data_IF_796114731343
#
_entry.id   IF_796114731343
#
_cell.length_a   1.000
_cell.length_b   1.000
_cell.length_c   1.000
_cell.angle_alpha   90.00
_cell.angle_beta   90.00
_cell.angle_gamma   90.00
#
_symmetry.space_group_name_H-M   'P 1'
#
loop_
_entity.id
_entity.type
_entity.pdbx_description
1 polymer ?
#
# COMPACT_ATOMS: atom_id res chain seq x y z
N UNK A 1 31.66 1.17 12.95
CA UNK A 1 30.88 1.11 12.51
C UNK A 1 30.58 0.07 11.23
N UNK A 2 29.66 -0.41 10.57
CA UNK A 2 29.44 -1.26 9.72
C UNK A 2 29.52 -0.40 8.61
N UNK A 3 30.17 -1.17 7.01
CA UNK A 3 30.18 -0.78 5.93
C UNK A 3 29.19 -0.46 5.37
N UNK A 4 28.82 0.38 4.83
CA UNK A 4 27.52 -0.14 3.44
C UNK A 4 27.70 -0.53 2.34
N UNK A 5 27.02 -1.34 1.84
CA UNK A 5 26.92 -2.41 0.95
C UNK A 5 26.49 -0.95 -0.19
N UNK A 6 26.22 -0.06 0.13
CA UNK A 6 26.07 1.12 -1.29
C UNK A 6 25.99 2.33 -0.64
N UNK A 7 27.25 3.03 -1.41
CA UNK A 7 27.53 4.37 -0.95
C UNK A 7 27.35 5.38 -2.22
N UNK A 8 26.48 5.72 -2.19
CA UNK A 8 25.94 7.08 -2.92
C UNK A 8 26.37 8.54 -2.79
N UNK A 9 27.45 9.07 -3.50
CA UNK A 9 28.45 10.49 -3.05
C UNK A 9 28.17 11.37 -4.05
N UNK A 10 27.28 12.46 -3.18
CA UNK A 10 27.08 13.56 -4.10
C UNK A 10 26.28 13.09 -5.91
N UNK A 11 25.50 12.42 -5.90
CA UNK A 11 25.08 11.89 -6.80
C UNK A 11 23.93 12.81 -7.82
N UNK A 12 24.73 13.57 -9.19
CA UNK A 12 24.02 14.09 -9.87
C UNK A 12 23.51 13.38 -11.60
N UNK A 13 22.06 13.12 -11.19
CA UNK A 13 21.77 12.87 -12.97
C UNK A 13 20.90 13.34 -13.74
N UNK A 14 21.40 14.20 -14.90
CA UNK A 14 20.31 15.31 -16.12
C UNK A 14 20.40 14.23 -17.12
N UNK A 15 19.37 14.19 -17.74
CA UNK A 15 18.97 14.02 -18.68
C UNK A 15 19.03 14.67 -19.86
N UNK A 16 19.06 14.62 -20.66
CA UNK A 16 19.38 15.84 -22.10
C UNK A 16 20.63 16.39 -22.05
N UNK A 17 21.36 16.68 -20.96
CA UNK A 17 22.68 17.17 -20.68
C UNK A 17 23.08 18.30 -22.16
N UNK A 18 22.99 19.81 -22.15
CA UNK A 18 23.64 20.71 -22.82
C UNK A 18 22.45 21.21 -24.19
N UNK A 19 21.22 20.02 -23.90
CA UNK A 19 20.13 20.53 -24.97
C UNK A 19 18.93 21.57 -24.02
N UNK A 20 18.06 21.93 -24.90
CA UNK A 20 17.28 22.65 -24.52
C UNK A 20 16.23 22.26 -23.38
N UNK A 21 15.72 20.91 -23.33
CA UNK A 21 15.64 20.44 -22.55
C UNK A 21 15.72 19.49 -21.47
N UNK A 22 16.64 20.37 -20.70
CA UNK A 22 17.48 19.65 -19.76
C UNK A 22 16.79 19.32 -18.43
N UNK A 23 17.03 18.22 -17.94
CA UNK A 23 16.19 17.68 -16.79
C UNK A 23 16.99 17.35 -15.45
N UNK A 24 17.36 17.37 -14.65
CA UNK A 24 18.43 17.33 -13.68
C UNK A 24 17.28 16.36 -12.07
N UNK A 25 17.37 15.00 -12.56
CA UNK A 25 16.45 13.96 -11.80
C UNK A 25 17.37 14.24 -10.53
N UNK A 26 18.44 14.19 -10.10
CA UNK A 26 18.95 14.04 -8.62
C UNK A 26 19.75 15.18 -9.06
N UNK A 27 19.69 15.84 -7.97
CA UNK A 27 21.03 16.78 -7.30
C UNK A 27 21.51 16.81 -6.04
N UNK A 28 22.71 16.03 -5.91
CA UNK A 28 23.48 16.06 -4.95
C UNK A 28 23.17 15.34 -3.13
N UNK A 29 22.67 14.00 -4.29
CA UNK A 29 21.63 13.12 -3.85
C UNK A 29 22.80 12.48 -3.05
N UNK A 30 23.65 12.16 -1.49
CA UNK A 30 24.34 11.13 -1.02
C UNK A 30 23.22 10.24 0.30
N UNK A 31 23.61 8.94 -0.23
CA UNK A 31 22.72 7.89 0.66
C UNK A 31 24.04 7.18 0.91
N UNK A 32 23.54 5.96 2.06
CA UNK A 32 24.24 4.68 2.06
C UNK A 32 22.91 3.95 2.59
N UNK A 33 23.43 2.67 2.17
CA UNK A 33 22.51 1.09 2.51
C UNK A 33 23.29 0.24 3.09
N UNK A 34 23.06 -0.50 3.86
CA UNK A 34 24.01 -0.74 4.68
C UNK A 34 23.43 -2.50 4.58
N UNK A 35 23.95 -3.77 4.38
CA UNK A 35 24.49 -4.97 4.16
C UNK A 35 22.38 -5.64 5.37
N UNK A 36 22.12 -6.49 4.13
CA UNK A 36 20.22 -6.79 4.94
C UNK A 36 19.51 -5.97 5.30
N UNK A 37 19.52 -4.55 4.95
CA UNK A 37 18.38 -3.45 5.15
C UNK A 37 17.23 -3.81 4.05
N UNK A 38 16.04 -3.59 5.00
CA UNK A 38 15.03 -3.03 3.75
C UNK A 38 14.61 -1.38 3.58
N UNK A 39 15.33 -1.09 2.56
CA UNK A 39 15.10 0.37 2.65
C UNK A 39 14.39 1.07 1.41
N UNK A 40 13.07 1.66 2.11
CA UNK A 40 12.20 2.43 1.01
C UNK A 40 12.38 3.76 0.62
N UNK A 41 13.01 3.89 -0.59
CA UNK A 41 12.92 5.39 -1.31
C UNK A 41 11.35 5.96 -1.38
N UNK A 42 11.24 6.72 -1.14
CA UNK A 42 9.79 7.33 -0.73
C UNK A 42 9.25 8.73 -1.62
N UNK A 43 8.27 9.44 -1.80
CA UNK A 43 8.54 10.30 -2.45
C UNK A 43 7.51 10.52 -3.75
N UNK A 44 7.19 11.70 -4.19
CA UNK A 44 5.95 11.81 -5.23
C UNK A 44 6.38 11.18 -6.43
N UNK A 45 5.48 11.16 -7.19
CA UNK A 45 6.24 10.90 -8.51
C UNK A 45 7.35 11.87 -9.54
N UNK A 46 7.97 11.11 -10.06
CA UNK A 46 8.50 12.23 -11.23
C UNK A 46 10.36 12.82 -9.91
N UNK A 47 9.67 12.09 -8.93
CA UNK A 47 10.79 13.44 -7.74
C UNK A 47 12.79 12.47 -7.85
N UNK A 48 12.49 11.94 -9.16
CA UNK A 48 13.95 11.08 -9.15
C UNK A 48 14.44 9.89 -7.95
N UNK A 49 13.74 9.26 -7.51
CA UNK A 49 13.56 7.74 -7.02
C UNK A 49 14.17 6.39 -8.13
N UNK A 50 13.24 6.20 -9.29
CA UNK A 50 13.61 5.53 -10.08
C UNK A 50 14.93 5.92 -10.35
N UNK A 51 15.39 6.90 -10.85
CA UNK A 51 16.45 7.49 -11.71
C UNK A 51 17.79 6.79 -10.74
N UNK A 52 17.44 7.39 -9.55
CA UNK A 52 18.90 7.05 -8.43
C UNK A 52 19.21 5.22 -8.49
N UNK A 53 17.31 4.57 -8.36
CA UNK A 53 17.53 2.62 -8.44
C UNK A 53 18.02 2.55 -9.53
N UNK A 54 18.15 2.78 -10.67
CA UNK A 54 18.79 2.73 -11.69
C UNK A 54 20.15 2.69 -12.23
N UNK A 55 20.60 4.28 -11.50
CA UNK A 55 21.94 4.88 -11.38
C UNK A 55 22.58 3.51 -9.83
N UNK A 56 21.95 3.14 -9.19
CA UNK A 56 22.54 1.96 -8.52
C UNK A 56 22.71 0.34 -9.19
N UNK A 57 21.96 0.18 -10.08
CA UNK A 57 21.74 -0.78 -10.51
C UNK A 57 22.60 -0.60 -12.03
N UNK A 58 23.41 -0.08 -12.09
CA UNK A 58 24.24 0.51 -13.01
C UNK A 58 24.17 1.22 -14.63
N UNK A 59 22.98 0.89 -14.82
CA UNK A 59 22.00 1.51 -15.82
C UNK A 59 22.15 2.62 -16.52
N UNK A 60 21.99 3.70 -15.38
CA UNK A 60 22.18 5.21 -15.61
C UNK A 60 23.38 5.80 -14.98
N UNK A 61 24.42 6.48 -15.68
CA UNK A 61 25.23 6.77 -15.19
C UNK A 61 25.44 8.20 -14.79
N UNK A 62 25.80 8.46 -13.47
CA UNK A 62 25.91 9.86 -12.80
C UNK A 62 26.70 11.00 -13.64
N UNK A 63 26.31 11.88 -13.77
CA UNK A 63 26.63 13.38 -14.44
C UNK A 63 27.78 13.69 -13.49
N UNK A 64 27.75 13.61 -12.55
CA UNK A 64 28.54 13.85 -11.46
C UNK A 64 28.46 13.05 -9.92
N UNK A 65 29.41 12.57 -9.06
CA UNK A 65 29.08 11.81 -8.12
C UNK A 65 30.12 10.82 -8.38
N UNK A 66 29.79 9.74 -7.45
CA UNK A 66 30.56 8.45 -7.44
C UNK A 66 29.62 7.57 -6.63
N UNK A 67 29.74 6.35 -7.42
CA UNK A 67 28.64 5.31 -6.61
C UNK A 67 29.44 4.42 -6.35
N UNK A 68 29.30 3.92 -5.35
CA UNK A 68 30.30 2.20 -5.00
C UNK A 68 29.17 1.69 -4.10
N UNK A 69 29.60 0.41 -4.91
CA UNK A 69 28.89 -1.17 -4.22
C UNK A 69 30.11 -1.70 -3.76
N UNK A 70 29.84 -2.53 -2.67
CA UNK A 70 30.76 -3.55 -1.82
C UNK A 70 32.35 -2.92 -1.60
N UNK A 71 31.99 -1.50 -1.65
CA UNK A 71 33.53 -0.70 -1.68
C UNK A 71 34.39 -0.51 -2.74
N UNK A 72 33.71 -0.50 -4.07
CA UNK A 72 34.02 -0.91 -5.40
C UNK A 72 33.54 0.46 -5.70
N UNK A 73 34.55 1.19 -6.76
CA UNK A 73 33.56 2.18 -7.87
C UNK A 73 32.81 1.39 -8.81
N UNK A 74 31.38 1.36 -8.88
CA UNK A 74 30.67 0.42 -10.28
C UNK A 74 30.80 1.47 -12.00
N UNK A 75 30.89 2.45 -11.45
CA UNK A 75 31.24 2.93 -12.88
C UNK A 75 32.47 3.54 -13.64
N UNK A 76 33.77 2.63 -12.53
CA UNK A 76 34.94 2.56 -13.08
C UNK A 76 34.86 1.07 -13.60
N UNK A 77 33.96 0.42 -13.56
CA UNK A 77 33.51 -0.85 -14.60
C UNK A 77 34.01 -1.15 -15.54
N UNK A 78 34.63 -2.30 -15.98
CA UNK A 78 34.35 -2.42 -17.77
C UNK A 78 33.39 -3.09 -18.01
N UNK A 79 33.00 -2.96 -19.23
CA UNK A 79 31.65 -3.46 -19.74
C UNK A 79 31.22 -5.14 -19.04
N UNK A 80 32.27 -5.76 -18.85
CA UNK A 80 31.82 -7.00 -18.45
C UNK A 80 32.04 -7.11 -17.51
N UNK A 81 32.53 -6.33 -16.53
CA UNK A 81 32.81 -6.16 -14.97
C UNK A 81 30.98 -5.78 -14.57
N UNK A 82 30.79 -4.77 -15.32
CA UNK A 82 29.12 -4.16 -15.01
C UNK A 82 28.58 -5.21 -15.31
N UNK A 83 28.09 -5.99 -16.25
CA UNK A 83 27.69 -7.52 -16.06
C UNK A 83 27.68 -8.37 -15.51
N UNK A 84 28.99 -8.76 -14.90
CA UNK A 84 29.28 -9.20 -13.45
C UNK A 84 28.58 -8.94 -12.27
N UNK A 85 28.86 -7.67 -11.82
CA UNK A 85 27.87 -6.66 -11.15
C UNK A 85 26.42 -6.67 -11.15
N UNK A 86 25.64 -6.65 -12.29
CA UNK A 86 24.20 -6.61 -12.37
C UNK A 86 24.01 -8.36 -12.22
N UNK A 87 24.64 -9.25 -12.53
CA UNK A 87 24.37 -10.36 -12.46
C UNK A 87 24.33 -10.94 -11.47
N UNK A 88 25.53 -10.95 -10.58
CA UNK A 88 26.28 -11.49 -9.12
C UNK A 88 25.42 -10.62 -7.43
N UNK A 89 25.46 -9.05 -8.19
CA UNK A 89 25.44 -8.80 -7.08
C UNK A 89 23.31 -8.22 -6.79
N UNK A 90 23.17 -8.00 -8.02
CA UNK A 90 22.15 -7.21 -8.05
C UNK A 90 20.91 -7.94 -9.02
N UNK A 91 19.60 -8.05 -8.39
CA UNK A 91 18.32 -8.61 -8.73
C UNK A 91 17.29 -7.52 -9.12
N UNK A 92 16.61 -7.40 -9.87
CA UNK A 92 15.82 -6.03 -10.22
C UNK A 92 14.22 -6.92 -10.80
N UNK A 93 13.28 -5.84 -9.71
CA UNK A 93 12.08 -5.85 -10.12
C UNK A 93 11.85 -4.70 -10.45
N UNK A 94 10.97 -4.67 -11.88
CA UNK A 94 10.56 -3.66 -12.61
C UNK A 94 9.23 -3.28 -12.27
N UNK A 95 8.23 -2.17 -12.64
CA UNK A 95 7.19 -1.74 -12.23
C UNK A 95 6.44 -2.01 -13.14
N UNK A 96 6.50 -2.60 -14.20
CA UNK A 96 6.13 -3.73 -15.55
C UNK A 96 7.11 -4.64 -15.29
N UNK A 97 5.90 -5.52 -15.10
CA UNK A 97 6.39 -6.80 -14.99
C UNK A 97 7.82 -7.21 -15.77
N UNK A 98 8.06 -6.55 -17.45
CA UNK A 98 8.81 -6.97 -18.26
C UNK A 98 9.01 -8.06 -18.55
N UNK A 99 8.41 -9.07 -18.41
CA UNK A 99 7.99 -10.99 -18.83
C UNK A 99 8.04 -10.98 -20.10
N UNK A 100 8.89 -11.32 -21.12
CA UNK A 100 8.98 -11.69 -22.54
C UNK A 100 7.71 -12.46 -22.73
N UNK A 101 7.07 -12.18 -23.81
CA UNK A 101 5.29 -12.47 -23.76
C UNK A 101 5.47 -14.03 -24.73
N UNK A 102 6.31 -13.83 -25.56
CA UNK A 102 6.50 -15.18 -26.49
C UNK A 102 7.45 -16.30 -25.57
N UNK A 103 7.95 -16.54 -24.69
CA UNK A 103 8.18 -17.59 -23.82
C UNK A 103 6.98 -17.88 -22.67
N UNK A 104 7.97 -19.07 -22.35
CA UNK A 104 7.08 -19.94 -21.36
C UNK A 104 7.43 -18.97 -19.47
N UNK A 105 6.75 -19.53 -18.54
CA UNK A 105 7.12 -18.84 -17.51
C UNK A 105 8.34 -19.46 -16.72
N UNK A 106 8.39 -20.58 -16.88
CA UNK A 106 9.91 -21.39 -16.36
C UNK A 106 10.94 -20.46 -17.12
N UNK A 107 10.95 -20.30 -18.64
CA UNK A 107 11.63 -20.02 -19.27
C UNK A 107 12.05 -18.86 -18.92
N UNK A 108 11.08 -17.81 -18.90
CA UNK A 108 11.21 -15.60 -18.32
C UNK A 108 12.35 -16.46 -16.48
N UNK A 109 11.85 -17.21 -15.47
CA UNK A 109 12.41 -17.15 -14.58
C UNK A 109 14.03 -17.64 -15.36
N UNK A 110 14.34 -18.59 -15.72
CA UNK A 110 15.33 -19.15 -16.05
C UNK A 110 16.69 -17.90 -17.18
N UNK A 111 15.86 -17.21 -17.48
CA UNK A 111 16.68 -16.22 -18.30
C UNK A 111 17.79 -15.78 -18.15
N UNK A 112 17.85 -15.13 -16.72
CA UNK A 112 19.11 -15.00 -16.13
C UNK A 112 20.25 -15.78 -16.42
N UNK A 113 20.25 -17.18 -15.68
CA UNK A 113 20.59 -18.05 -16.04
C UNK A 113 20.95 -18.10 -17.22
N UNK A 114 20.99 -18.56 -18.20
CA UNK A 114 20.52 -18.71 -19.53
C UNK A 114 21.82 -17.82 -19.78
N UNK A 115 21.74 -16.56 -19.37
CA UNK A 115 22.78 -15.51 -20.45
C UNK A 115 23.99 -14.88 -18.47
N UNK A 116 24.11 -16.25 -18.00
CA UNK A 116 24.89 -17.01 -17.05
C UNK A 116 25.96 -18.12 -17.68
N UNK A 117 25.45 -18.60 -18.54
CA UNK A 117 25.78 -19.45 -19.19
C UNK A 117 25.97 -21.45 -18.62
N UNK A 118 24.66 -20.87 -17.57
CA UNK A 118 24.32 -22.43 -16.74
C UNK A 118 23.85 -23.32 -17.68
N UNK A 119 24.03 -24.35 -17.32
CA UNK A 119 23.67 -25.87 -18.34
C UNK A 119 22.33 -25.66 -17.91
N UNK A 120 21.62 -26.07 -19.17
CA UNK A 120 20.38 -26.77 -19.51
C UNK A 120 19.27 -26.66 -18.25
N UNK A 121 19.72 -28.38 -17.91
CA UNK A 121 19.24 -29.00 -16.05
C UNK A 121 19.67 -28.48 -15.49
N UNK A 122 20.67 -27.97 -14.88
CA UNK A 122 20.50 -27.40 -13.31
C UNK A 122 19.67 -25.86 -13.73
N UNK A 123 19.55 -24.82 -15.16
CA UNK A 123 18.74 -23.85 -15.07
C UNK A 123 17.10 -24.05 -14.62
N UNK A 124 17.44 -25.21 -14.76
CA UNK A 124 15.76 -25.70 -15.09
C UNK A 124 15.49 -26.25 -13.83
N UNK A 125 16.08 -26.73 -12.89
CA UNK A 125 16.29 -27.28 -11.58
C UNK A 125 15.89 -26.00 -10.73
N UNK A 126 16.64 -25.03 -10.64
CA UNK A 126 16.66 -23.70 -10.28
C UNK A 126 15.38 -23.16 -10.06
N UNK A 127 14.94 -22.71 -11.76
CA UNK A 127 13.90 -22.32 -12.37
C UNK A 127 12.53 -22.44 -11.45
N UNK A 128 12.52 -23.97 -11.53
CA UNK A 128 11.44 -24.68 -10.91
C UNK A 128 11.48 -24.20 -9.19
N UNK A 129 12.31 -24.61 -8.78
CA UNK A 129 12.26 -24.82 -7.20
C UNK A 129 11.82 -23.20 -6.96
N UNK A 130 12.04 -21.98 -7.61
CA UNK A 130 11.39 -20.39 -7.16
C UNK A 130 9.99 -20.48 -7.86
N UNK A 131 9.61 -21.46 -8.73
CA UNK A 131 8.88 -21.49 -9.14
C UNK A 131 7.58 -22.13 -8.42
N UNK A 132 8.00 -22.79 -7.82
CA UNK A 132 7.39 -23.54 -6.90
C UNK A 132 7.37 -22.99 -5.24
N UNK A 133 8.82 -22.36 -4.62
CA UNK A 133 9.08 -21.12 -3.50
C UNK A 133 7.83 -20.24 -4.01
N UNK A 134 7.42 -19.87 -5.07
CA UNK A 134 6.19 -18.40 -5.54
C UNK A 134 4.92 -19.03 -5.77
N UNK A 135 4.45 -20.40 -5.86
CA UNK A 135 3.63 -20.95 -6.25
C UNK A 135 2.86 -21.05 -7.50
N UNK A 136 4.19 -20.82 -8.88
CA UNK A 136 3.73 -20.58 -9.75
C UNK A 136 3.97 -22.02 -10.88
N UNK A 137 4.28 -22.86 -9.94
CA UNK A 137 4.77 -24.21 -10.72
C UNK A 137 3.64 -25.08 -11.90
N UNK A 138 1.89 -24.64 -10.75
CA UNK A 138 1.51 -25.18 -11.80
C UNK A 138 1.21 -24.51 -13.38
N UNK A 139 1.74 -23.20 -13.53
CA UNK A 139 1.67 -22.57 -15.08
C UNK A 139 3.03 -22.33 -15.54
N UNK A 140 4.18 -22.90 -14.77
CA UNK A 140 5.37 -22.88 -15.49
C UNK A 140 5.76 -22.97 -17.19
N UNK A 141 4.44 -23.55 -17.60
CA UNK A 141 4.50 -23.91 -18.75
C UNK A 141 3.59 -22.95 -19.65
N UNK A 142 3.11 -22.10 -19.18
CA UNK A 142 1.94 -21.17 -19.37
C UNK A 142 2.98 -19.73 -20.36
N UNK A 143 2.20 -18.94 -20.88
CA UNK A 143 3.07 -18.04 -21.39
C UNK A 143 2.75 -16.65 -20.51
N UNK A 144 3.37 -15.39 -20.29
CA UNK A 144 2.86 -14.51 -19.24
C UNK A 144 1.35 -13.91 -19.91
N UNK A 145 0.98 -14.15 -21.07
CA UNK A 145 -0.41 -12.98 -21.57
C UNK A 145 -1.35 -13.85 -20.68
N UNK A 146 -0.98 -15.25 -20.55
CA UNK A 146 -2.39 -16.00 -19.77
C UNK A 146 -2.33 -16.16 -18.26
N UNK A 147 -1.84 -15.20 -17.76
CA UNK A 147 -1.45 -15.31 -16.27
C UNK A 147 -2.31 -14.09 -15.86
N UNK A 148 -2.62 -14.60 -14.34
CA UNK A 148 -3.21 -13.02 -13.77
C UNK A 148 -1.90 -12.11 -13.50
N UNK A 149 -2.58 -10.58 -13.08
CA UNK A 149 -1.14 -9.81 -12.64
C UNK A 149 -0.30 -10.56 -11.54
N UNK A 150 -0.95 -10.72 -10.41
CA UNK A 150 -0.32 -11.63 -9.45
C UNK A 150 0.69 -12.98 -9.91
N UNK A 151 0.23 -13.29 -10.95
CA UNK A 151 0.95 -14.26 -11.11
C UNK A 151 2.36 -13.77 -12.01
N UNK A 152 2.19 -13.02 -12.43
CA UNK A 152 3.06 -12.58 -13.93
C UNK A 152 3.92 -11.60 -12.64
N UNK A 153 3.48 -11.06 -11.28
CA UNK A 153 4.35 -10.40 -10.30
C UNK A 153 5.03 -11.72 -9.54
N UNK A 154 4.84 -12.98 -9.47
CA UNK A 154 5.49 -13.89 -8.97
C UNK A 154 6.54 -14.18 -9.22
N UNK A 155 6.43 -14.04 -11.21
CA UNK A 155 6.97 -14.79 -12.15
C UNK A 155 8.51 -13.19 -11.91
N UNK A 156 7.93 -12.63 -12.06
CA UNK A 156 9.18 -11.47 -11.73
C UNK A 156 9.56 -11.12 -10.54
N UNK A 157 9.28 -11.69 -9.26
CA UNK A 157 10.11 -11.63 -8.18
C UNK A 157 11.30 -13.17 -8.38
N UNK A 158 10.23 -14.30 -8.80
CA UNK A 158 11.29 -15.74 -9.10
C UNK A 158 12.26 -15.36 -10.08
N UNK A 159 11.96 -14.62 -11.09
CA UNK A 159 13.45 -14.34 -12.11
C UNK A 159 14.28 -13.01 -11.57
N UNK A 160 14.09 -12.59 -10.42
CA UNK A 160 14.94 -11.75 -9.99
C UNK A 160 16.11 -12.06 -9.34
N UNK A 161 15.28 -13.29 -8.18
CA UNK A 161 16.18 -13.83 -7.27
C UNK A 161 17.22 -15.29 -8.26
N UNK A 162 16.94 -15.82 -9.39
CA UNK A 162 16.99 -16.71 -9.88
C UNK A 162 18.70 -16.93 -9.61
N UNK A 163 19.61 -16.12 -9.74
CA UNK A 163 21.00 -15.60 -9.82
C UNK A 163 21.58 -15.71 -8.27
N UNK A 164 20.34 -15.88 -6.92
CA UNK A 164 20.66 -15.45 -5.82
C UNK A 164 21.28 -13.99 -5.45
N UNK A 165 21.05 -12.75 -6.07
CA UNK A 165 21.71 -11.70 -5.76
C UNK A 165 21.83 -11.40 -4.33
N UNK A 166 22.80 -10.50 -3.86
CA UNK A 166 22.75 -10.04 -2.47
C UNK A 166 22.07 -8.63 -2.55
N UNK A 167 21.70 -8.27 -3.07
CA UNK A 167 20.64 -6.91 -3.51
C UNK A 167 19.78 -7.19 -4.34
N UNK A 168 18.35 -6.89 -4.04
CA UNK A 168 16.93 -6.89 -4.58
C UNK A 168 16.55 -5.66 -4.89
N UNK A 169 16.52 -4.83 -6.07
CA UNK A 169 15.54 -3.25 -6.37
C UNK A 169 14.38 -3.58 -6.81
N UNK A 170 13.48 -3.16 -6.34
CA UNK A 170 12.22 -3.10 -7.03
C UNK A 170 11.65 -1.77 -6.99
N UNK A 171 11.08 -1.27 -8.12
CA UNK A 171 10.70 -0.05 -9.10
C UNK A 171 9.47 -0.26 -8.61
N UNK A 172 8.59 0.25 -7.89
CA UNK A 172 7.28 0.21 -7.64
C UNK A 172 6.19 -1.05 -8.19
N UNK A 173 6.64 -1.92 -7.14
CA UNK A 173 6.47 -3.74 -7.81
C UNK A 173 5.03 -4.05 -7.34
N UNK A 174 4.28 -3.41 -6.86
CA UNK A 174 2.63 -3.35 -6.47
C UNK A 174 1.93 -2.44 -7.32
N UNK A 175 2.65 -1.25 -7.97
CA UNK A 175 1.52 -0.29 -8.78
C UNK A 175 0.37 -0.40 -9.56
N UNK A 176 0.32 -1.92 -9.51
CA UNK A 176 -0.76 -2.16 -11.43
C UNK A 176 -1.74 -3.39 -10.47
N UNK A 177 -1.18 -4.07 -9.06
CA UNK A 177 -2.44 -4.87 -8.43
C UNK A 177 -2.97 -4.42 -7.76
N UNK A 178 -3.77 -5.05 -7.17
CA UNK A 178 -5.53 -5.04 -6.38
C UNK A 178 -4.40 -5.25 -4.66
N UNK A 179 -5.14 -4.86 -4.29
CA UNK A 179 -4.36 -4.77 -1.93
C UNK A 179 -4.18 -6.04 -1.97
N UNK A 180 -4.98 -6.88 -2.29
CA UNK A 180 -4.31 -8.37 -1.43
C UNK A 180 -2.96 -8.76 -2.03
N UNK A 181 -3.24 -8.87 -3.49
CA UNK A 181 -2.02 -8.81 -4.41
C UNK A 181 -0.65 -8.50 -3.72
N UNK A 182 -1.27 -6.98 -3.60
CA UNK A 182 -0.18 -6.16 -3.55
C UNK A 182 0.56 -6.41 -1.87
N UNK A 183 0.02 -6.81 -0.64
CA UNK A 183 0.39 -6.99 0.19
C UNK A 183 1.17 -8.37 0.27
N UNK A 184 0.54 -9.54 -0.66
CA UNK A 184 1.61 -11.02 -0.52
C UNK A 184 2.63 -10.43 -1.26
N UNK A 185 2.96 -9.74 -2.23
CA UNK A 185 4.20 -9.11 -3.10
C UNK A 185 4.94 -8.91 -1.42
N UNK A 186 4.36 -7.69 -0.87
CA UNK A 186 5.25 -7.13 -0.08
C UNK A 186 5.85 -7.72 1.54
N UNK A 187 4.69 -8.86 1.53
CA UNK A 187 5.11 -10.00 2.96
C UNK A 187 6.27 -10.71 1.87
N UNK A 188 6.29 -11.12 0.56
CA UNK A 188 7.50 -11.77 0.15
C UNK A 188 8.81 -11.08 0.43
N UNK A 189 8.43 -9.49 -0.33
CA UNK A 189 9.58 -8.85 -0.32
C UNK A 189 10.30 -8.73 1.40
N UNK A 190 9.91 -8.63 2.72
CA UNK A 190 9.87 -8.76 3.33
C UNK A 190 10.32 -10.50 3.69
N UNK A 191 9.91 -11.11 3.35
CA UNK A 191 10.59 -12.51 3.56
C UNK A 191 12.10 -12.86 3.40
N UNK A 192 11.69 -12.23 1.65
CA UNK A 192 13.61 -12.12 1.29
C UNK A 192 14.37 -11.52 2.27
N UNK A 193 13.84 -10.05 2.56
CA UNK A 193 14.89 -9.67 3.54
C UNK A 193 15.13 -10.38 5.04
N UNK A 194 14.32 -10.67 5.62
CA UNK A 194 14.26 -11.40 7.05
C UNK A 194 14.78 -12.62 7.27
N UNK A 195 14.36 -13.62 6.12
CA UNK A 195 14.58 -14.56 6.05
C UNK A 195 16.15 -15.24 5.10
N UNK A 196 16.00 -14.52 3.66
CA UNK A 196 17.02 -14.77 3.16
C UNK A 196 18.28 -13.76 3.31
N UNK A 197 18.09 -12.78 3.85
CA UNK A 197 18.75 -12.24 4.13
C UNK A 197 19.45 -11.26 3.43
N UNK A 198 18.57 -10.88 2.32
CA UNK A 198 18.99 -10.00 1.05
C UNK A 198 18.67 -8.29 1.39
N UNK A 199 19.75 -7.45 1.23
CA UNK A 199 19.41 -5.77 1.13
C UNK A 199 18.13 -5.48 0.66
N UNK A 200 17.15 -5.28 0.66
CA UNK A 200 16.23 -4.87 -0.38
C UNK A 200 16.12 -3.16 -0.71
N UNK A 201 16.18 -2.58 -1.51
CA UNK A 201 15.31 -1.42 -1.79
C UNK A 201 14.54 -1.23 -2.79
N UNK A 202 13.27 -0.75 -1.94
CA UNK A 202 11.92 -0.48 -2.66
C UNK A 202 11.60 1.03 -2.86
N UNK A 203 11.37 1.17 -4.35
CA UNK A 203 10.60 2.70 -4.60
C UNK A 203 9.22 2.48 -5.01
N UNK A 204 8.99 3.32 -4.20
CA UNK A 204 6.93 3.46 -3.74
C UNK A 204 6.64 4.97 -3.10
N UNK A 205 5.48 5.61 -4.13
CA UNK A 205 5.15 7.15 -3.41
C UNK A 205 3.31 6.34 -2.18
N UNK A 206 3.57 5.16 -2.41
CA UNK A 206 2.25 4.55 -1.33
C UNK A 206 2.68 4.32 0.16
N UNK A 207 2.67 5.07 1.29
CA UNK A 207 2.61 5.00 2.37
C UNK A 207 2.71 3.84 3.20
N UNK A 208 1.09 3.48 2.92
CA UNK A 208 0.86 1.97 3.25
C UNK A 208 2.20 1.29 3.60
N UNK A 209 3.38 1.03 2.89
CA UNK A 209 4.74 0.40 2.64
C UNK A 209 5.46 0.96 3.33
N UNK A 210 5.24 1.40 3.95
CA UNK A 210 6.56 2.41 5.06
C UNK A 210 6.90 1.52 6.18
N UNK A 211 6.11 1.12 6.74
CA UNK A 211 6.44 -0.17 8.10
C UNK A 211 7.26 -1.12 7.30
N UNK A 212 7.36 -1.43 6.37
CA UNK A 212 8.09 -2.71 6.08
C UNK A 212 9.51 -2.48 6.44
N UNK A 213 9.75 -0.88 6.48
CA UNK A 213 11.39 -0.61 5.65
C UNK A 213 12.06 -0.58 7.42
N UNK A 214 13.32 -1.16 7.26
CA UNK A 214 13.87 -0.45 8.37
C UNK A 214 14.27 0.88 8.67
N UNK A 215 14.25 1.63 7.33
CA UNK A 215 14.67 3.08 7.18
C UNK A 215 13.91 3.47 6.04
N UNK A 216 13.43 4.83 6.18
CA UNK A 216 12.70 5.52 5.02
C UNK A 216 13.49 6.90 4.33
N UNK A 217 13.43 6.44 3.17
CA UNK A 217 14.56 7.82 2.56
C UNK A 217 13.40 8.23 1.75
N UNK A 218 13.57 10.04 2.49
CA UNK A 218 11.99 11.12 1.79
C UNK A 218 12.95 11.62 0.72
N UNK A 219 12.27 11.49 -0.66
CA UNK A 219 13.04 12.57 -1.73
C UNK A 219 11.80 13.26 -2.26
N UNK A 220 11.88 14.34 -2.64
CA UNK A 220 11.43 15.50 -3.20
C UNK A 220 12.82 16.33 -4.53
N UNK A 221 12.00 17.16 -5.30
CA UNK A 221 12.81 17.62 -6.27
C UNK A 221 14.02 17.00 -6.37
N UNK A 222 14.52 15.75 -6.76
CA UNK A 222 15.89 15.07 -7.18
C UNK A 222 16.99 15.11 -5.85
N UNK A 223 16.50 15.46 -4.83
CA UNK A 223 16.87 15.61 -3.21
C UNK A 223 16.33 14.51 -2.36
N UNK A 224 17.57 14.05 -1.29
CA UNK A 224 17.02 13.39 -0.20
C UNK A 224 16.56 14.66 0.95
N UNK A 225 15.32 14.43 1.54
CA UNK A 225 14.85 15.59 2.68
C UNK A 225 15.09 15.69 3.89
N UNK A 226 14.64 13.86 3.89
CA UNK A 226 15.23 13.31 5.51
C UNK A 226 15.63 11.69 5.42
N UNK A 227 16.11 10.94 6.37
CA UNK A 227 15.77 9.63 6.11
C UNK A 227 15.50 9.54 7.50
N UNK A 228 14.35 8.71 7.48
CA UNK A 228 13.70 8.03 9.04
C UNK A 228 14.03 6.57 9.55
N UNK A 229 14.94 6.11 10.39
CA UNK A 229 15.07 5.20 10.79
C UNK A 229 13.54 4.29 11.24
N UNK A 230 13.43 3.59 11.32
CA UNK A 230 12.39 2.90 11.78
C UNK A 230 12.72 1.55 12.68
N UNK A 231 12.77 1.38 13.93
CA UNK A 231 13.54 0.70 15.23
C UNK A 231 12.79 -0.47 14.97
N UNK A 232 11.61 -0.24 15.23
CA UNK A 232 10.48 -1.42 15.33
C UNK A 232 9.87 -2.13 14.23
N UNK A 233 11.08 -2.09 13.04
CA UNK A 233 10.75 -2.88 11.83
C UNK A 233 9.92 -3.81 12.11
N UNK A 234 8.67 -3.90 11.61
CA UNK A 234 7.71 -4.89 11.47
C UNK A 234 7.88 -5.93 11.03
N UNK A 235 7.89 -7.16 11.54
CA UNK A 235 8.08 -8.42 10.97
C UNK A 235 6.85 -8.89 10.89
N UNK A 236 6.36 -9.00 9.47
CA UNK A 236 4.74 -9.25 9.25
C UNK A 236 4.82 -10.81 9.83
N UNK A 237 3.89 -11.18 10.51
CA UNK A 237 3.21 -12.51 11.19
C UNK A 237 2.13 -12.27 10.20
N UNK A 238 1.88 -12.88 9.27
CA UNK A 238 0.28 -13.17 8.36
C UNK A 238 -0.45 -13.64 10.11
N UNK A 239 -1.36 -13.52 9.93
CA UNK A 239 -2.48 -13.44 10.91
C UNK A 239 -2.53 -14.95 10.49
N UNK A 240 -2.28 -16.36 11.49
CA UNK A 240 -2.84 -17.36 10.96
C UNK A 240 -4.31 -17.50 10.70
N UNK A 241 -4.55 -18.41 9.04
CA UNK A 241 -5.90 -19.13 8.45
C UNK A 241 -6.93 -18.99 9.36
N UNK A 242 -7.79 -18.10 9.24
CA UNK A 242 -8.61 -17.72 10.85
C UNK A 242 -8.42 -16.97 11.42
N UNK A 243 -7.68 -16.05 11.94
CA UNK A 243 -7.59 -15.38 12.46
C UNK A 243 -8.05 -13.71 12.06
N UNK A 244 -9.24 -13.44 12.97
CA UNK A 244 -10.06 -12.58 12.43
C UNK A 244 -9.55 -10.87 13.03
N UNK A 245 -9.43 -9.84 11.61
CA UNK A 245 -9.37 -8.68 11.99
C UNK A 245 -10.37 -7.86 12.06
N UNK A 246 -10.70 -7.40 13.63
CA UNK A 246 -12.22 -6.80 14.25
C UNK A 246 -12.61 -5.66 13.94
N UNK A 247 -11.68 -4.92 13.22
CA UNK A 247 -12.01 -3.36 12.54
C UNK A 247 -11.01 -2.88 11.67
N UNK A 248 -11.62 -2.32 10.87
CA UNK A 248 -10.60 -1.13 9.64
C UNK A 248 -9.56 -0.43 10.93
N UNK A 249 -9.65 0.23 12.05
CA UNK A 249 -8.48 0.53 12.86
C UNK A 249 -7.36 -0.56 12.71
N UNK A 250 -7.72 -1.19 13.44
CA UNK A 250 -6.62 -2.90 13.72
C UNK A 250 -6.15 -2.84 12.58
N UNK A 251 -6.78 -2.93 11.21
CA UNK A 251 -6.16 -3.29 9.73
C UNK A 251 -5.05 -1.84 9.30
N UNK A 252 -5.64 -0.74 9.63
CA UNK A 252 -4.93 0.42 9.50
C UNK A 252 -3.68 0.46 10.67
N UNK A 253 -4.11 0.37 11.99
CA UNK A 253 -2.75 0.00 12.69
C UNK A 253 -1.63 -0.96 12.42
N UNK A 254 -1.91 -2.26 11.68
CA UNK A 254 -0.68 -2.73 10.56
C UNK A 254 0.02 -2.34 9.58
N UNK A 255 -0.61 -1.41 8.90
CA UNK A 255 -0.03 -0.62 7.98
C UNK A 255 0.25 0.69 8.42
N UNK A 256 0.08 0.93 9.54
CA UNK A 256 0.38 2.38 9.66
C UNK A 256 0.81 2.01 11.79
N UNK A 257 2.01 1.23 11.97
CA UNK A 257 2.26 0.99 13.59
C UNK A 257 2.29 2.07 14.77
N UNK A 258 2.99 3.08 13.86
CA UNK A 258 3.28 4.35 14.52
C UNK A 258 2.23 5.39 14.93
N UNK A 259 1.24 5.02 14.05
CA UNK A 259 0.00 6.29 13.96
C UNK A 259 -0.58 6.35 15.26
N UNK A 260 -1.17 6.84 16.19
CA UNK A 260 -2.47 6.80 17.03
C UNK A 260 -3.44 7.01 16.57
N UNK A 261 -4.26 6.11 17.56
CA UNK A 261 -5.51 5.78 16.98
C UNK A 261 -6.53 7.07 16.20
N UNK A 262 -6.18 8.09 17.15
CA UNK A 262 -6.69 9.42 16.38
C UNK A 262 -6.05 9.69 15.13
N UNK A 263 -5.11 9.96 14.49
CA UNK A 263 -4.54 9.54 13.37
C UNK A 263 -4.89 8.27 12.24
N UNK A 264 -5.29 7.16 12.79
CA UNK A 264 -5.45 6.21 11.82
C UNK A 264 -6.79 6.53 11.68
N UNK A 265 -7.88 6.84 12.77
CA UNK A 265 -9.17 7.62 12.05
C UNK A 265 -9.42 8.57 10.91
N UNK A 266 -8.32 9.23 11.18
CA UNK A 266 -7.86 10.19 10.23
C UNK A 266 -7.81 9.73 8.47
N UNK A 267 -6.86 8.63 9.22
CA UNK A 267 -6.29 8.01 7.51
C UNK A 267 -7.86 7.21 7.30
N UNK A 268 -8.45 6.48 7.99
CA UNK A 268 -9.69 5.96 7.69
C UNK A 268 -10.69 6.67 7.14
N UNK A 269 -11.02 7.85 7.59
CA UNK A 269 -11.54 8.54 6.68
C UNK A 269 -10.78 9.69 5.24
N UNK A 270 -9.69 9.38 5.49
CA UNK A 270 -9.21 10.05 4.25
C UNK A 270 -9.39 9.27 2.99
N UNK A 271 -8.66 8.25 3.36
CA UNK A 271 -9.01 6.58 2.04
C UNK A 271 -10.02 6.22 1.47
N UNK A 272 -11.30 6.73 2.77
CA UNK A 272 -12.94 6.86 2.03
C UNK A 272 -13.22 8.32 0.73
N UNK A 273 -12.50 9.32 1.08
CA UNK A 273 -13.09 10.27 0.62
C UNK A 273 -12.26 10.91 -0.82
N UNK A 274 -10.78 10.00 -0.59
CA UNK A 274 -9.87 10.99 -1.48
C UNK A 274 -9.64 9.90 -2.62
N UNK A 275 -10.21 10.65 -4.31
CA UNK A 275 -10.13 10.19 -5.27
C UNK A 275 -8.89 11.24 -5.94
N UNK A 276 -8.26 11.21 -7.14
CA UNK A 276 -7.19 12.15 -7.72
C UNK A 276 -6.67 13.03 -7.12
N UNK A 277 -6.13 12.78 -6.16
CA UNK A 277 -5.83 14.55 -4.84
C UNK A 277 -4.30 14.08 -5.21
N UNK A 278 -3.75 15.40 -4.99
CA UNK A 278 -1.85 14.85 -5.11
C UNK A 278 -1.57 14.88 -3.45
N UNK A 279 -0.07 14.31 -3.29
CA UNK A 279 0.41 13.94 -2.14
C UNK A 279 0.25 15.30 -1.01
N UNK A 280 0.32 16.85 -1.31
CA UNK A 280 0.46 17.57 -0.73
C UNK A 280 -0.90 17.67 -0.20
N UNK A 281 -1.90 17.60 -1.24
CA UNK A 281 -3.20 17.82 -0.84
C UNK A 281 -3.84 17.05 0.64
N UNK A 282 -3.26 15.63 0.11
CA UNK A 282 -3.37 14.46 1.36
C UNK A 282 -3.04 14.90 3.03
N UNK A 283 -1.86 15.48 2.66
CA UNK A 283 -1.29 15.91 4.05
C UNK A 283 -2.01 17.38 4.98
N UNK A 284 -2.36 17.74 4.12
CA UNK A 284 -3.51 19.40 4.22
C UNK A 284 -4.63 18.92 5.05
N UNK A 285 -5.51 17.46 4.24
CA UNK A 285 -6.63 17.12 4.65
C UNK A 285 -6.41 16.34 5.79
N UNK A 286 -5.27 15.44 6.08
CA UNK A 286 -5.54 14.69 7.28
C UNK A 286 -5.04 15.43 8.53
N UNK A 287 -4.45 16.57 8.38
CA UNK A 287 -4.84 18.10 9.54
C UNK A 287 -6.03 18.89 9.86
N UNK A 288 -6.45 18.90 8.34
CA UNK A 288 -8.18 19.42 8.24
C UNK A 288 -9.10 18.65 9.12
N UNK A 289 -9.40 17.05 8.70
CA UNK A 289 -10.23 15.87 9.00
C UNK A 289 -10.33 15.85 9.86
N UNK A 290 -8.69 16.06 11.08
CA UNK A 290 -8.16 15.94 12.53
C UNK A 290 -9.37 16.75 13.23
N UNK A 291 -9.04 17.67 12.56
CA UNK A 291 -10.34 18.92 13.42
C UNK A 291 -11.66 18.97 13.55
N UNK A 292 -11.80 18.03 12.48
CA UNK A 292 -13.39 18.34 12.03
C UNK A 292 -13.87 16.68 13.14
N UNK A 293 -12.62 15.91 12.85
CA UNK A 293 -13.47 14.25 14.29
C UNK A 293 -13.35 14.39 15.06
N UNK A 294 -12.62 15.90 15.66
CA UNK A 294 -11.81 15.94 17.12
C UNK A 294 -12.88 17.32 17.55
N UNK A 295 -14.17 17.77 16.69
CA UNK A 295 -15.07 18.69 16.87
C UNK A 295 -14.60 20.04 17.15
N UNK A 296 -13.78 20.49 16.71
CA UNK A 296 -12.98 21.59 16.52
C UNK A 296 -12.65 22.45 15.39
N UNK A 297 -13.58 21.66 14.40
CA UNK A 297 -13.88 22.34 12.70
C UNK A 297 -15.34 21.92 12.82
N UNK A 298 -15.97 22.97 12.25
CA UNK A 298 -17.58 22.71 11.99
C UNK A 298 -17.37 22.17 10.37
N UNK A 299 -18.49 21.94 10.02
CA UNK A 299 -18.57 21.03 8.19
C UNK A 299 -18.22 22.41 7.45
N UNK A 300 -19.06 23.67 8.00
CA UNK A 300 -18.63 24.95 6.90
C UNK A 300 -17.27 25.39 6.98
N UNK A 301 -16.82 25.48 7.93
CA UNK A 301 -15.33 25.85 8.17
C UNK A 301 -14.27 24.64 7.53
N UNK A 302 -14.41 23.52 7.41
CA UNK A 302 -13.73 22.71 6.81
C UNK A 302 -14.38 22.77 5.21
N UNK A 303 -15.65 22.45 4.70
CA UNK A 303 -15.57 23.03 3.30
C UNK A 303 -14.73 24.02 2.64
N UNK A 304 -14.87 25.18 3.65
CA UNK A 304 -14.08 26.75 3.04
C UNK A 304 -12.75 26.32 2.88
N UNK A 305 -11.90 25.43 4.02
CA UNK A 305 -10.98 25.13 3.82
C UNK A 305 -10.40 24.37 2.93
N UNK A 306 -11.09 23.63 2.41
CA UNK A 306 -10.72 22.50 0.92
C UNK A 306 -10.84 23.18 0.07
N UNK A 307 -11.51 24.18 -0.16
CA UNK A 307 -11.51 25.01 -1.66
C UNK A 307 -10.63 26.31 -1.35
N UNK A 308 -9.85 26.83 -0.64
CA UNK A 308 -9.34 27.76 -0.48
C UNK A 308 -8.23 27.07 -0.79
N UNK A 309 -7.43 28.07 -1.77
CA UNK A 309 -6.55 28.19 -2.49
C UNK A 309 -5.16 27.79 -1.46
N UNK A 310 -4.17 27.13 -2.28
CA UNK A 310 -3.05 26.05 -1.64
C UNK A 310 -1.94 26.93 -0.96
N UNK A 311 -1.88 28.55 -1.40
CA UNK A 311 -1.26 29.69 -1.11
C UNK A 311 -1.44 30.47 0.07
N UNK A 312 -2.91 30.01 0.44
CA UNK A 312 -3.34 30.55 1.59
C UNK A 312 -3.94 29.49 2.56
N UNK A 313 -2.89 28.30 2.97
CA UNK A 313 -3.49 27.47 3.61
C UNK A 313 -4.35 26.85 3.19
N UNK A 314 -5.25 26.72 2.21
CA UNK A 314 -6.19 25.09 2.33
C UNK A 314 -6.05 24.95 1.06
N UNK A 315 -6.64 23.71 0.81
CA UNK A 315 -6.27 22.37 0.37
C UNK A 315 -6.57 22.56 -1.96
N UNK A 316 -6.91 23.50 -1.91
CA UNK A 316 -7.10 23.95 -3.52
C UNK A 316 -8.45 22.94 -4.26
N UNK A 317 -8.65 22.49 -3.50
CA UNK A 317 -10.08 21.36 -3.95
C UNK A 317 -11.13 21.83 -4.94
N UNK A 318 -11.80 21.33 -5.91
CA UNK A 318 -12.50 22.02 -7.03
C UNK A 318 -13.74 22.01 -5.78
N UNK A 319 -14.93 23.20 -6.19
CA UNK A 319 -15.94 23.38 -5.80
C UNK A 319 -16.55 22.34 -5.53
N UNK A 320 -16.85 21.39 -6.54
CA UNK A 320 -18.13 20.39 -6.79
C UNK A 320 -17.64 18.67 -5.99
N UNK A 321 -16.24 18.93 -6.00
CA UNK A 321 -15.13 17.66 -4.98
C UNK A 321 -15.10 18.31 -3.65
N UNK A 322 -15.04 19.27 -3.23
CA UNK A 322 -15.01 19.69 -1.85
C UNK A 322 -16.25 19.60 -1.17
N UNK A 323 -17.43 19.92 -2.12
CA UNK A 323 -18.48 19.71 -1.14
C UNK A 323 -18.72 18.15 -0.97
N UNK A 324 -18.63 17.22 -1.99
CA UNK A 324 -19.11 16.11 -1.75
C UNK A 324 -18.22 15.10 -1.14
N UNK A 325 -17.08 16.06 -0.52
CA UNK A 325 -16.11 15.60 0.54
C UNK A 325 -16.37 15.80 1.69
N UNK A 326 -16.78 16.77 1.97
CA UNK A 326 -17.47 17.37 3.09
C UNK A 326 -18.87 16.83 3.63
N UNK A 327 -19.84 16.84 2.48
CA UNK A 327 -20.79 15.96 2.84
C UNK A 327 -20.33 14.47 3.55
N UNK A 328 -19.46 13.55 2.51
CA UNK A 328 -19.41 12.22 3.03
C UNK A 328 -18.79 11.96 4.07
N UNK A 329 -17.82 13.11 4.90
CA UNK A 329 -17.13 13.54 6.28
C UNK A 329 -18.40 13.30 7.13
N UNK A 330 -19.40 14.26 7.08
CA UNK A 330 -20.25 14.73 8.11
C UNK A 330 -21.30 13.13 7.91
N UNK A 331 -21.56 12.66 6.87
CA UNK A 331 -22.61 11.57 6.82
C UNK A 331 -21.67 10.30 7.19
N UNK A 332 -20.10 9.97 7.17
CA UNK A 332 -19.83 9.54 8.16
C UNK A 332 -19.28 9.05 9.50
N UNK A 333 -19.29 10.64 9.66
CA UNK A 333 -19.11 10.71 11.35
C UNK A 333 -20.43 10.87 11.96
N UNK A 334 -21.80 11.33 11.48
CA UNK A 334 -22.76 11.74 11.77
C UNK A 334 -23.26 10.27 12.22
N UNK A 335 -23.26 9.30 11.29
CA UNK A 335 -23.57 7.51 11.65
C UNK A 335 -22.53 6.76 12.67
N UNK A 336 -21.56 7.16 12.63
CA UNK A 336 -20.74 6.56 13.76
C UNK A 336 -20.99 7.20 14.94
N UNK A 337 -20.94 8.02 15.30
CA UNK A 337 -21.87 8.20 16.69
C UNK A 337 -22.97 7.62 16.88
N UNK A 338 -23.81 7.17 16.02
CA UNK A 338 -25.14 6.03 15.99
C UNK A 338 -24.38 4.32 16.53
N UNK A 339 -23.65 4.37 15.87
CA UNK A 339 -22.96 2.92 16.37
C UNK A 339 -22.00 3.52 17.64
N UNK A 340 -21.77 4.53 18.17
CA UNK A 340 -20.60 4.63 19.36
C UNK A 340 -21.96 4.57 20.31
N UNK A 341 -23.12 5.19 20.28
CA UNK A 341 -24.79 5.01 21.16
C UNK A 341 -25.38 3.46 21.17
N UNK A 342 -25.06 3.21 20.02
CA UNK A 342 -25.86 1.65 19.47
C UNK A 342 -24.95 0.89 21.06
N UNK A 343 -23.65 0.99 21.05
CA UNK A 343 -21.99 0.29 21.96
C UNK A 343 -22.59 0.14 23.05
N UNK A 344 -22.50 1.82 23.38
CA UNK A 344 -22.69 1.72 24.84
C UNK A 344 -23.95 1.59 25.46
N UNK A 345 -25.01 1.07 24.91
CA UNK A 345 -26.38 0.38 25.56
C UNK A 345 -26.06 -1.01 25.15
N UNK A 346 -25.49 -1.90 24.39
CA UNK A 346 -25.27 -3.03 24.73
C UNK A 346 -24.62 -3.39 26.36
N UNK A 347 -23.61 -2.77 26.67
CA UNK A 347 -23.13 -2.34 28.16
C UNK A 347 -24.16 -2.31 28.99
N UNK A 348 -25.55 -1.55 29.14
CA UNK A 348 -26.18 -0.91 30.14
C UNK A 348 -27.70 -0.94 30.05
N UNK A 349 -28.50 -0.54 31.11
CA UNK A 349 -29.82 -0.63 30.81
C UNK A 349 -30.24 0.83 30.27
N UNK A 350 -30.70 1.29 29.44
CA UNK A 350 -31.40 2.55 28.88
C UNK A 350 -32.92 2.81 27.88
N UNK A 351 -33.54 3.52 28.35
CA UNK A 351 -34.45 3.71 28.01
C UNK A 351 -34.95 3.84 26.14
N UNK A 352 -34.17 3.89 25.40
CA UNK A 352 -33.93 4.18 23.90
C UNK A 352 -34.26 2.48 23.21
N UNK A 353 -35.34 2.38 22.29
CA UNK A 353 -34.74 1.48 21.73
C UNK A 353 -33.80 1.14 20.58
N UNK A 354 -33.10 0.09 20.77
CA UNK A 354 -31.55 -0.37 20.30
C UNK A 354 -32.23 -0.23 18.63
N UNK A 355 -32.87 -0.67 18.05
CA UNK A 355 -33.97 -0.48 16.72
C UNK A 355 -33.53 0.69 16.06
N UNK A 356 -34.05 1.87 16.70
CA UNK A 356 -33.57 3.08 16.02
C UNK A 356 -32.49 3.79 15.36
N UNK A 357 -31.34 3.13 16.50
CA UNK A 357 -30.23 2.93 15.62
C UNK A 357 -29.47 2.52 14.20
N UNK A 358 -30.07 1.20 14.50
CA UNK A 358 -29.84 0.22 13.12
C UNK A 358 -30.54 0.67 12.61
N UNK A 359 -32.06 1.04 12.03
CA UNK A 359 -32.89 1.26 11.14
C UNK A 359 -32.09 2.89 10.74
N UNK A 360 -31.08 3.56 11.53
CA UNK A 360 -30.34 5.16 11.02
C UNK A 360 -29.99 4.32 10.07
N UNK A 361 -28.94 3.51 10.24
CA UNK A 361 -27.56 3.49 9.38
C UNK A 361 -27.77 1.97 8.55
N UNK A 362 -29.57 1.25 8.99
CA UNK A 362 -29.44 0.54 7.47
C UNK A 362 -29.92 1.78 6.52
N UNK A 363 -31.34 2.53 6.80
CA UNK A 363 -31.79 3.75 5.56
C UNK A 363 -30.40 4.58 4.92
N UNK A 364 -29.08 4.60 5.70
CA UNK A 364 -28.59 5.56 5.50
C UNK A 364 -27.40 4.60 3.90
N UNK A 365 -27.26 3.16 4.61
CA UNK A 365 -26.62 2.23 3.12
C UNK A 365 -27.69 1.66 2.45
N UNK A 366 -28.67 1.98 2.67
CA UNK A 366 -29.31 1.55 1.45
C UNK A 366 -29.51 3.28 0.29
N UNK A 367 -29.84 4.28 1.07
CA UNK A 367 -29.50 5.28 0.35
C UNK A 367 -28.41 5.63 -0.57
N UNK A 368 -27.16 5.73 0.22
CA UNK A 368 -25.95 5.96 -0.35
C UNK A 368 -25.66 4.78 -1.29
N UNK A 369 -25.97 3.61 -1.26
CA UNK A 369 -26.20 2.31 -1.96
C UNK A 369 -27.03 2.38 -3.41
N UNK A 370 -27.85 3.03 -3.30
CA UNK A 370 -29.03 3.28 -4.31
C UNK A 370 -29.77 1.92 -4.03
N UNK A 371 -30.27 1.17 -2.97
CA UNK A 371 -30.47 -0.47 -2.96
C UNK A 371 -31.93 0.04 -2.95
N UNK A 372 -32.54 -1.30 -4.35
CA UNK A 372 -33.62 -1.60 -3.64
C UNK A 372 -34.55 -2.52 -3.42
N UNK A 373 -35.16 -3.06 -1.79
CA UNK A 373 -34.67 -4.08 -1.19
C UNK A 373 -36.41 -4.48 -0.75
N UNK A 374 -36.38 -5.54 -0.64
CA UNK A 374 -37.77 -6.33 -0.41
C UNK A 374 -38.52 -5.71 1.05
N UNK A 375 -39.20 -6.23 2.19
CA UNK A 375 -39.28 -5.91 3.56
C UNK A 375 -38.62 -7.41 4.09
N UNK A 376 -38.27 -8.22 3.31
CA UNK A 376 -37.53 -9.40 3.44
C UNK A 376 -36.23 -9.44 3.62
N UNK A 377 -35.84 -8.67 2.33
CA UNK A 377 -34.06 -8.08 2.21
C UNK A 377 -33.47 -7.02 3.33
N UNK A 378 -34.63 -6.19 3.75
CA UNK A 378 -34.54 -5.02 4.70
C UNK A 378 -34.41 -6.06 6.28
N UNK A 379 -35.21 -6.74 6.27
CA UNK A 379 -35.32 -7.33 7.71
C UNK A 379 -34.24 -8.27 8.01
N UNK A 380 -33.37 -8.92 6.96
CA UNK A 380 -31.82 -9.69 7.13
C UNK A 380 -30.53 -8.42 6.90
N UNK A 381 -31.03 -7.78 6.21
CA UNK A 381 -30.18 -6.48 6.23
C UNK A 381 -29.94 -5.65 7.67
N UNK A 382 -31.21 -5.32 8.31
CA UNK A 382 -31.20 -4.63 9.65
C UNK A 382 -30.36 -5.61 10.88
N UNK A 383 -30.82 -7.04 11.03
CA UNK A 383 -30.08 -8.09 11.70
C UNK A 383 -28.52 -7.88 11.85
N UNK A 384 -28.35 -8.05 10.22
CA UNK A 384 -26.74 -7.96 9.79
C UNK A 384 -26.06 -6.82 9.87
N UNK A 385 -26.50 -5.74 10.21
CA UNK A 385 -26.23 -4.71 10.69
C UNK A 385 -25.83 -4.59 12.15
N UNK A 386 -27.15 -5.00 12.95
CA UNK A 386 -27.62 -5.07 14.59
C UNK A 386 -26.01 -5.97 14.63
N UNK A 387 -26.26 -7.19 14.75
CA UNK A 387 -24.53 -8.65 14.73
C UNK A 387 -23.36 -7.75 14.45
N UNK A 388 -23.34 -6.96 13.02
CA UNK A 388 -21.99 -6.65 13.50
C UNK A 388 -21.64 -5.34 13.93
N UNK A 389 -22.27 -4.10 14.02
CA UNK A 389 -21.78 -3.44 14.84
C UNK A 389 -21.91 -3.36 16.66
N UNK A 390 -22.45 -4.48 17.00
CA UNK A 390 -22.49 -5.51 18.31
C UNK A 390 -21.49 -5.85 18.64
N UNK A 391 -20.08 -6.22 17.26
CA UNK A 391 -19.28 -7.06 17.62
C UNK A 391 -19.48 -8.74 17.49
N UNK A 392 -20.88 -9.15 17.43
CA UNK A 392 -20.96 -10.33 17.07
C UNK A 392 -20.71 -11.53 16.23
N UNK A 393 -20.46 -10.16 14.96
CA UNK A 393 -20.08 -11.16 13.56
C UNK A 393 -18.95 -10.01 13.23
N UNK A 394 -18.09 -10.85 12.53
CA UNK A 394 -17.13 -10.12 11.35
C UNK A 394 -17.35 -9.83 10.40
N UNK A 395 -16.38 -8.78 10.07
CA UNK A 395 -16.11 -8.80 8.45
C UNK A 395 -17.26 -9.35 6.98
N UNK A 396 -16.21 -10.60 7.79
CA UNK A 396 -16.68 -11.66 6.38
C UNK A 396 -17.54 -12.28 6.33
N UNK A 397 -18.45 -12.32 7.92
CA UNK A 397 -19.67 -13.03 7.97
C UNK A 397 -20.52 -12.23 7.57
N UNK A 398 -20.04 -11.13 7.56
CA UNK A 398 -21.52 -9.19 7.21
C UNK A 398 -21.33 -9.40 5.79
N UNK A 399 -19.96 -9.68 5.37
CA UNK A 399 -19.50 -9.57 3.75
C UNK A 399 -20.31 -10.67 3.06
N UNK A 400 -20.54 -11.86 3.60
CA UNK A 400 -20.94 -13.22 3.42
C UNK A 400 -22.49 -13.16 3.35
N UNK A 401 -23.10 -12.68 4.43
CA UNK A 401 -24.47 -12.80 4.76
C UNK A 401 -25.13 -11.76 3.74
N UNK A 402 -24.33 -10.54 3.18
CA UNK A 402 -25.23 -9.45 2.84
C UNK A 402 -25.21 -10.21 1.31
N UNK A 403 -24.11 -10.74 0.97
CA UNK A 403 -24.22 -11.77 -0.92
C UNK A 403 -24.84 -12.81 -0.39
N UNK A 404 -25.39 -13.90 0.20
CA UNK A 404 -26.28 -14.97 0.55
C UNK A 404 -27.58 -14.34 -0.17
N UNK A 405 -28.23 -15.59 -0.64
CA UNK A 405 -29.50 -15.42 -1.32
C UNK A 405 -30.54 -15.12 -0.02
N UNK A 406 -31.54 -14.73 -0.54
CA UNK A 406 -32.58 -14.22 0.71
C UNK A 406 -33.33 -15.75 1.42
N UNK A 407 -33.38 -16.54 0.20
CA UNK A 407 -33.87 -18.15 0.81
C UNK A 407 -32.88 -18.96 1.92
N UNK A 408 -32.05 -18.63 1.98
CA UNK A 408 -30.64 -19.03 2.26
C UNK A 408 -30.66 -18.07 3.85
N UNK A 409 -31.37 -17.08 4.18
CA UNK A 409 -31.25 -16.17 5.06
C UNK A 409 -30.61 -14.63 5.15
N UNK A 410 -29.79 -14.35 3.53
CA UNK A 410 -29.12 -13.69 3.61
C UNK A 410 -29.88 -12.51 3.22
N UNK A 411 -28.89 -11.33 2.61
CA UNK A 411 -29.72 -10.07 1.75
C UNK A 411 -29.83 -10.14 0.11
N UNK A 412 -28.84 -11.26 0.06
CA UNK A 412 -29.35 -11.07 -1.58
C UNK A 412 -28.04 -10.41 -3.12
N UNK A 413 -28.06 -9.55 -1.99
CA UNK A 413 -26.50 -7.85 -2.91
C UNK A 413 -25.96 -8.60 -3.94
N UNK A 414 -25.65 -7.86 -4.93
CA UNK A 414 -24.59 -8.12 -5.98
C UNK A 414 -23.62 -7.93 -5.52
N UNK A 415 -22.19 -8.34 -5.99
CA UNK A 415 -20.56 -8.87 -5.15
C UNK A 415 -20.16 -6.78 -5.38
N UNK A 416 -20.84 -5.96 -6.36
CA UNK A 416 -20.32 -4.53 -5.92
C UNK A 416 -20.78 -3.86 -4.68
N UNK A 417 -22.81 -4.07 -4.89
CA UNK A 417 -23.30 -3.58 -3.71
C UNK A 417 -22.93 -3.50 -2.58
N UNK A 418 -22.30 -5.27 -2.56
CA UNK A 418 -22.30 -6.02 -0.72
C UNK A 418 -20.90 -5.11 -0.54
N UNK A 419 -19.81 -4.97 -1.40
CA UNK A 419 -18.54 -4.43 -1.24
C UNK A 419 -18.58 -2.88 -0.80
N UNK A 420 -19.46 -2.36 -1.16
CA UNK A 420 -19.62 -0.82 -1.04
C UNK A 420 -20.19 -0.48 0.05
N UNK A 421 -21.32 -1.43 0.44
CA UNK A 421 -22.00 -1.38 1.93
C UNK A 421 -21.12 -1.89 2.98
N UNK A 422 -20.76 -3.11 2.79
CA UNK A 422 -19.59 -3.50 4.24
C UNK A 422 -18.38 -2.07 4.19
N UNK A 423 -17.85 -1.89 3.49
CA UNK A 423 -16.82 -0.43 3.15
C UNK A 423 -17.64 0.55 4.00
N UNK A 424 -18.65 0.75 3.18
CA UNK A 424 -19.22 2.34 4.51
C UNK A 424 -19.11 1.84 5.81
N UNK A 425 -19.98 0.68 6.45
CA UNK A 425 -20.17 0.24 7.46
C UNK A 425 -19.03 0.06 8.43
N UNK A 426 -17.99 -0.67 7.52
CA UNK A 426 -16.56 -0.85 8.44
C UNK A 426 -16.24 0.78 8.81
N UNK A 427 -16.54 1.77 8.28
CA UNK A 427 -16.17 3.23 8.31
C UNK A 427 -16.74 3.53 9.28
N UNK A 428 -18.26 3.53 9.31
CA UNK A 428 -18.80 3.90 10.74
C UNK A 428 -18.33 3.30 12.25
N UNK A 429 -18.07 2.48 11.83
CA UNK A 429 -17.42 1.44 12.37
C UNK A 429 -16.17 1.64 13.45
N UNK A 430 -15.14 2.23 12.63
CA UNK A 430 -13.81 2.52 12.71
C UNK A 430 -13.74 3.87 13.75
N UNK A 431 -15.10 4.79 13.17
CA UNK A 431 -15.10 5.73 13.89
C UNK A 431 -15.78 6.06 15.30
N UNK A 432 -16.90 5.14 15.31
CA UNK A 432 -17.64 4.71 16.69
C UNK A 432 -17.02 4.40 17.49
N UNK A 433 -15.93 3.17 17.50
CA UNK A 433 -15.48 2.51 18.92
C UNK A 433 -14.46 3.37 19.48
N UNK A 434 -13.92 4.14 18.97
CA UNK A 434 -12.78 5.11 19.84
C UNK A 434 -13.65 6.19 20.87
N UNK A 435 -14.82 7.03 20.45
CA UNK A 435 -15.67 7.80 21.24
C UNK A 435 -15.80 7.00 22.21
N UNK A 436 -15.72 6.13 22.74
CA UNK A 436 -16.19 5.24 23.85
C UNK A 436 -14.96 5.47 25.33
N UNK A 437 -13.81 5.69 24.24
CA UNK A 437 -12.45 5.80 25.27
C UNK A 437 -12.53 7.20 25.68
N UNK A 438 -12.60 8.34 25.38
CA UNK A 438 -12.35 9.82 25.49
C UNK A 438 -13.16 10.58 26.60
N UNK A 439 -14.10 10.06 27.13
CA UNK A 439 -14.69 10.44 28.26
C UNK A 439 -14.31 9.76 30.05
N UNK A 440 -13.52 9.59 29.98
CA UNK A 440 -12.93 8.95 31.29
C UNK A 440 -11.28 9.38 31.12
N UNK A 441 -11.22 10.68 31.59
CA UNK A 441 -9.91 11.44 31.89
C UNK A 441 -10.18 12.97 32.30
#
# INVERSE_FOLDING_TARGET
>A
MAKPIIYADNIEITYNLGKSNEFKANNGTTVEIFPHEYIILFGPSGCGKSTLLYSMFGVLRPSKGKMWVKGESIYDYTSDEMVQYQRKIMGIMYQQFNLIPSISVMDNVALPLIFAGVGAKEREEKAMELCKRFMIDKVANKRPPLLSGGQQQRVSVARSLVNDPEILIADEPVGNLDSITAAQVMDTLAEINSKDKKTVILVTHDAKYLPYAHRVVYMADGKIVRVVPNPEKRQIVLPPPGSTIITEIEQLSRIYPYDSPAELQVKSVINFITQDITYDQIQRLEKMTEQVINGRMNQDAYLRLLMMEYSKGGAGIDVSQASRMSERVDKVLSHARDVARFRRMVGGVTAIPKTQYVERIEQFLIDENQLTLSSEQRKHLNEAIEYRIGGYTKKDDFFNQLIMSVDEGGVGLSFKQTSDASRLLEKMIAQGVMHIGSEHH
#
